data_IF_105329079801
#
_entry.id   IF_105329079801
#
_cell.length_a   1.000
_cell.length_b   1.000
_cell.length_c   1.000
_cell.angle_alpha   90.00
_cell.angle_beta   90.00
_cell.angle_gamma   90.00
#
_symmetry.space_group_name_H-M   'P 1'
#
loop_
_entity.id
_entity.type
_entity.pdbx_description
1 polymer ?
#
# COMPACT_ATOMS: atom_id res chain seq x y z
N UNK A 1 -16.39 -15.90 5.64
CA UNK A 1 -15.11 -15.50 6.00
C UNK A 1 -14.49 -16.77 6.86
N UNK A 2 -13.22 -17.28 6.19
CA UNK A 2 -12.14 -18.06 6.96
C UNK A 2 -11.62 -17.94 8.18
N UNK A 3 -11.43 -16.97 8.82
CA UNK A 3 -11.60 -16.00 10.27
C UNK A 3 -9.87 -15.64 10.48
N UNK A 4 -9.55 -15.59 9.24
CA UNK A 4 -7.72 -15.26 9.17
C UNK A 4 -7.86 -13.56 9.40
N UNK A 5 -7.03 -13.26 10.55
CA UNK A 5 -7.19 -11.67 10.28
C UNK A 5 -5.82 -11.67 8.89
N UNK A 6 -5.59 -10.25 8.36
CA UNK A 6 -5.16 -9.82 6.98
C UNK A 6 -4.21 -8.56 7.47
N UNK A 7 -3.04 -8.43 7.47
CA UNK A 7 -2.27 -7.52 7.37
C UNK A 7 -1.76 -6.90 5.70
N UNK A 8 -2.68 -6.15 5.22
CA UNK A 8 -2.19 -5.81 3.72
C UNK A 8 -1.06 -4.55 3.80
N UNK A 9 -0.27 -4.92 2.87
CA UNK A 9 1.37 -4.29 2.49
C UNK A 9 1.27 -3.59 1.11
N UNK A 10 0.84 -2.68 1.20
CA UNK A 10 1.09 -1.53 0.16
C UNK A 10 2.18 -0.19 0.31
N UNK A 11 2.53 0.23 -0.85
CA UNK A 11 3.42 1.10 -1.18
C UNK A 11 4.67 0.21 -1.93
N UNK A 12 5.79 0.52 -1.33
CA UNK A 12 6.78 -0.30 -1.51
C UNK A 12 6.87 -1.43 -1.06
N UNK A 13 6.42 -3.01 -2.33
CA UNK A 13 6.74 -3.91 -1.82
C UNK A 13 7.90 -4.25 -2.24
N UNK A 14 8.95 -5.04 -1.20
CA UNK A 14 10.28 -5.50 -1.30
C UNK A 14 10.24 -6.74 -1.97
N UNK A 15 9.30 -7.62 -2.07
CA UNK A 15 8.79 -8.96 -2.93
C UNK A 15 8.84 -8.18 -4.58
N UNK A 16 8.57 -7.13 -4.74
CA UNK A 16 8.38 -6.26 -6.25
C UNK A 16 9.95 -5.71 -6.60
N UNK A 17 10.69 -5.71 -5.48
CA UNK A 17 12.28 -4.71 -5.76
C UNK A 17 12.70 -4.92 -7.74
N UNK A 18 12.96 -6.05 -8.11
CA UNK A 18 12.81 -5.88 -9.37
C UNK A 18 11.94 -5.71 -10.06
N UNK A 19 10.91 -5.32 -10.38
CA UNK A 19 10.00 -4.41 -11.40
C UNK A 19 9.85 -2.83 -10.93
N UNK A 20 9.87 -2.75 -9.64
CA UNK A 20 10.83 -1.28 -9.23
C UNK A 20 11.98 -0.61 -9.67
N UNK A 21 12.66 -1.46 -9.95
CA UNK A 21 14.19 -1.47 -10.61
C UNK A 21 14.94 -0.51 -9.23
N UNK A 22 14.69 -1.25 -7.39
CA UNK A 22 15.75 -0.90 -6.58
C UNK A 22 14.17 -0.18 -5.62
N UNK A 23 15.12 -0.38 -3.93
CA UNK A 23 13.84 0.75 -3.61
C UNK A 23 13.64 1.76 -3.25
N UNK A 24 12.46 2.30 -3.94
CA UNK A 24 11.75 3.74 -4.56
C UNK A 24 10.83 4.60 -3.87
N UNK A 25 10.27 5.62 -3.15
CA UNK A 25 9.21 6.15 -2.67
C UNK A 25 7.96 5.91 -3.60
N UNK A 26 7.00 5.69 -3.07
CA UNK A 26 5.73 5.02 -3.89
C UNK A 26 4.54 6.29 -3.90
N UNK A 27 4.09 6.14 -4.67
CA UNK A 27 2.14 7.28 -4.45
C UNK A 27 3.02 8.83 -4.93
N UNK A 28 4.00 8.96 -5.37
CA UNK A 28 4.39 10.10 -6.34
C UNK A 28 3.19 10.73 -7.17
N UNK A 29 3.18 12.09 -7.12
CA UNK A 29 2.02 12.59 -8.43
C UNK A 29 1.07 11.81 -8.69
N UNK A 30 0.71 11.25 -10.54
CA UNK A 30 -0.48 10.69 -10.29
C UNK A 30 -0.41 9.27 -10.08
N UNK A 31 0.20 8.68 -9.31
CA UNK A 31 0.36 7.75 -9.16
C UNK A 31 -0.54 7.79 -7.34
N UNK A 32 -0.44 9.11 -6.40
CA UNK A 32 -1.26 8.66 -5.28
C UNK A 32 -2.04 7.81 -5.03
N UNK A 33 -3.42 8.44 -6.28
CA UNK A 33 -4.64 8.24 -6.25
C UNK A 33 -4.60 6.70 -6.30
N UNK A 34 -3.30 6.16 -7.11
CA UNK A 34 -4.05 4.37 -7.19
C UNK A 34 -3.55 3.74 -5.59
N UNK A 35 -2.58 4.41 -5.18
CA UNK A 35 -2.14 3.85 -3.73
C UNK A 35 -3.14 4.30 -2.67
N UNK A 36 -4.28 5.03 -2.79
CA UNK A 36 -5.29 5.35 -1.75
C UNK A 36 -6.33 4.51 -2.33
N UNK A 37 -6.99 3.77 -3.55
CA UNK A 37 -7.73 3.08 -4.19
C UNK A 37 -7.04 1.91 -3.68
N UNK A 38 -5.76 1.29 -3.67
CA UNK A 38 -5.35 0.31 -2.98
C UNK A 38 -5.59 0.38 -1.23
N UNK A 39 -5.32 1.21 -0.67
CA UNK A 39 -5.61 1.17 0.57
C UNK A 39 -7.01 0.80 1.06
N UNK A 40 -8.06 1.58 0.04
CA UNK A 40 -9.34 1.61 0.35
C UNK A 40 -9.94 0.11 0.10
N UNK A 41 -9.79 -0.65 -0.95
CA UNK A 41 -9.67 -2.05 -2.13
C UNK A 41 -9.33 -3.07 -0.49
N UNK A 42 -8.56 -2.66 0.16
CA UNK A 42 -7.87 -3.65 0.94
C UNK A 42 -9.12 -3.54 2.78
N UNK A 43 -9.31 -2.44 2.46
CA UNK A 43 -10.09 -2.24 4.02
C UNK A 43 -11.91 -2.63 3.22
N UNK A 44 -12.29 -2.44 2.71
CA UNK A 44 -13.64 -3.30 1.87
C UNK A 44 -13.81 -4.47 2.00
N UNK A 45 -12.42 -5.05 1.58
CA UNK A 45 -11.96 -6.54 1.85
C UNK A 45 -11.67 -6.98 3.00
N UNK A 46 -12.09 -6.24 4.05
CA UNK A 46 -11.76 -6.54 5.62
C UNK A 46 -10.36 -6.84 6.17
N UNK A 47 -9.29 -6.03 5.81
CA UNK A 47 -8.06 -6.08 6.25
C UNK A 47 -8.19 -5.73 7.39
N UNK A 48 -7.56 -6.40 8.35
CA UNK A 48 -7.49 -5.82 9.93
C UNK A 48 -6.26 -4.67 10.25
N UNK A 49 -5.77 -4.65 9.18
CA UNK A 49 -3.98 -3.72 9.26
C UNK A 49 -4.06 -3.60 7.29
N UNK A 50 -3.34 -2.15 7.09
CA UNK A 50 -2.96 -1.84 6.40
C UNK A 50 -1.62 -1.22 6.88
N UNK A 51 -0.23 -1.47 5.91
CA UNK A 51 1.01 -1.66 6.38
C UNK A 51 1.11 -0.29 4.81
N UNK A 52 1.62 0.66 5.41
CA UNK A 52 2.09 1.84 3.64
C UNK A 52 4.04 1.38 3.86
N UNK A 53 4.28 1.33 2.91
CA UNK A 53 6.03 1.43 3.07
C UNK A 53 6.42 2.53 2.16
N UNK A 54 7.42 3.63 2.58
CA UNK A 54 7.76 4.15 1.88
C UNK A 54 7.39 5.37 1.06
N UNK A 55 6.33 5.64 1.69
CA UNK A 55 5.00 6.43 1.00
C UNK A 55 5.44 7.83 1.76
N UNK A 56 5.28 8.88 0.66
CA UNK A 56 5.50 10.25 1.15
C UNK A 56 4.37 10.37 2.79
N UNK A 57 4.82 10.94 3.68
CA UNK A 57 3.65 10.99 4.88
C UNK A 57 2.62 11.99 4.72
N UNK A 58 2.61 12.83 3.93
CA UNK A 58 1.38 13.66 3.56
C UNK A 58 0.49 12.84 2.96
N UNK A 59 0.51 11.63 2.25
CA UNK A 59 -0.04 10.58 1.64
C UNK A 59 -0.84 9.58 2.38
N UNK A 60 0.40 9.33 3.44
CA UNK A 60 0.05 8.33 4.52
C UNK A 60 -1.23 8.71 5.48
N UNK A 61 -0.97 10.27 5.87
CA UNK A 61 -2.00 10.66 6.40
C UNK A 61 -3.34 11.08 5.92
N UNK A 62 -4.04 11.16 4.97
CA UNK A 62 -5.33 11.46 4.36
C UNK A 62 -5.86 9.93 4.19
#
# INVERSE_FOLDING_TARGET
MRGIPVCAHIGLTPQSVFAFGGYKVQGRGGKAQALLNDAKAHDEAGAAVVLMECVPAELAKR
#
